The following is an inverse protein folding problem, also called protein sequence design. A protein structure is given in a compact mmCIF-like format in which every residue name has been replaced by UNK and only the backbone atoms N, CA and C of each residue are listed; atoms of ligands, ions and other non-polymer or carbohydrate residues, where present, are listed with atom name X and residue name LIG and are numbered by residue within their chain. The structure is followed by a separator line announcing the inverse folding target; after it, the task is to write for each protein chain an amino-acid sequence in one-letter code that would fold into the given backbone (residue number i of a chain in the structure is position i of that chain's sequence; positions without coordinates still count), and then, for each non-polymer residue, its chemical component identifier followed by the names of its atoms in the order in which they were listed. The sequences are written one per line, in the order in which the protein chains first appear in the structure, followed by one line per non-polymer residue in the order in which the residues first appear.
data_IF_029591202937
#
_entry.id   IF_029591202937
#
_cell.length_a   1.000
_cell.length_b   1.000
_cell.length_c   1.000
_cell.angle_alpha   90.00
_cell.angle_beta   90.00
_cell.angle_gamma   90.00
#
_symmetry.space_group_name_H-M   'P 1'
#
loop_
_entity.id
_entity.type
_entity.pdbx_description
1 polymer ?
#
# COMPACT_ATOMS: atom_id res chain seq x y z
N UNK A 1 -12.11 13.19 5.84
CA UNK A 1 -10.65 13.10 5.61
C UNK A 1 -10.57 11.83 4.57
N UNK A 2 -9.44 11.91 3.77
CA UNK A 2 -9.36 10.48 2.79
C UNK A 2 -8.80 9.52 3.84
N UNK A 3 -9.24 8.15 3.91
CA UNK A 3 -9.05 7.17 4.65
C UNK A 3 -7.92 6.35 3.80
N UNK A 4 -6.86 5.54 4.56
CA UNK A 4 -5.42 4.94 4.17
C UNK A 4 -5.73 4.05 5.18
N UNK A 5 -5.07 2.47 3.97
CA UNK A 5 -5.12 1.28 4.84
C UNK A 5 -3.64 1.33 4.59
N UNK A 6 -3.04 0.50 5.51
CA UNK A 6 -1.54 0.37 5.48
C UNK A 6 -1.33 -1.25 6.10
N UNK A 7 -1.04 -2.14 5.07
CA UNK A 7 -0.96 -3.61 5.67
C UNK A 7 0.50 -3.67 5.00
N UNK A 8 1.24 -3.98 6.27
CA UNK A 8 2.87 -4.51 6.06
C UNK A 8 3.41 -4.95 7.16
N UNK A 9 4.15 -5.77 6.87
CA UNK A 9 4.72 -6.93 7.75
C UNK A 9 5.53 -6.05 8.79
N UNK A 10 6.65 -5.21 8.67
CA UNK A 10 7.65 -4.79 9.26
C UNK A 10 6.40 -3.71 9.97
N UNK A 11 5.78 -3.57 10.99
CA UNK A 11 5.18 -2.97 11.92
C UNK A 11 5.80 -1.46 12.12
N UNK A 12 7.13 -1.60 12.77
CA UNK A 12 7.50 -0.21 13.03
C UNK A 12 7.67 0.63 11.43
N UNK A 13 7.91 -0.18 10.19
CA UNK A 13 7.31 0.92 9.44
C UNK A 13 6.72 1.22 8.97
N UNK A 14 5.56 0.53 9.15
CA UNK A 14 4.04 0.87 9.12
C UNK A 14 3.80 1.64 10.29
N UNK A 15 4.10 1.56 11.04
CA UNK A 15 3.87 2.97 12.42
C UNK A 15 4.24 4.38 11.64
N UNK A 16 5.92 4.45 11.64
CA UNK A 16 6.30 5.33 11.09
C UNK A 16 5.41 6.03 9.42
N UNK A 17 5.15 5.36 8.27
CA UNK A 17 4.19 5.84 7.42
C UNK A 17 2.93 6.47 8.14
N UNK A 18 2.07 5.33 8.92
CA UNK A 18 0.93 6.18 9.50
C UNK A 18 1.04 7.47 10.47
N UNK A 19 2.19 7.47 11.05
CA UNK A 19 2.39 8.82 11.55
C UNK A 19 2.28 9.94 10.62
N UNK A 20 3.87 9.47 9.89
CA UNK A 20 4.21 10.26 8.13
C UNK A 20 2.90 11.10 7.92
N UNK A 21 2.09 9.77 7.21
CA UNK A 21 0.74 10.98 6.83
C UNK A 21 -0.38 11.55 7.77
N UNK A 22 -0.58 11.15 8.72
CA UNK A 22 -0.91 11.96 10.07
C UNK A 22 -0.66 13.27 9.83
N UNK A 23 0.76 13.49 10.02
CA UNK A 23 0.96 14.41 10.61
C UNK A 23 1.70 15.38 9.21
N UNK A 24 1.25 14.88 7.75
CA UNK A 24 1.65 15.63 6.94
C UNK A 24 0.72 16.91 6.54
N UNK A 25 -0.30 16.93 6.61
CA UNK A 25 -1.03 18.85 6.89
C UNK A 25 -2.24 18.35 5.66
N UNK A 26 -2.41 16.87 5.39
CA UNK A 26 -3.27 16.58 4.33
C UNK A 26 -4.18 15.96 4.98
N UNK A 27 -4.68 15.93 5.93
CA UNK A 27 -5.90 15.51 6.14
C UNK A 27 -6.50 13.96 6.34
N UNK A 28 -5.30 12.92 6.06
CA UNK A 28 -5.50 11.38 5.97
C UNK A 28 -6.01 10.76 7.80
N UNK A 29 -6.48 10.38 7.28
CA UNK A 29 -7.17 9.38 8.32
C UNK A 29 -6.50 7.50 7.96
N UNK A 30 -5.56 7.65 8.95
CA UNK A 30 -5.18 5.96 8.94
C UNK A 30 -5.28 4.74 9.49
N UNK A 31 -5.11 3.49 9.00
CA UNK A 31 -5.70 2.23 9.47
C UNK A 31 -4.37 0.92 9.39
N UNK A 32 -4.43 0.53 10.46
CA UNK A 32 -3.26 -0.53 10.01
C UNK A 32 -3.35 -1.53 10.31
N UNK A 33 -3.09 -2.60 9.56
CA UNK A 33 -3.64 -3.88 9.30
C UNK A 33 -2.38 -4.93 9.56
N UNK A 34 -2.21 -5.65 10.34
CA UNK A 34 -1.06 -6.36 10.86
C UNK A 34 -1.82 -7.53 10.03
N UNK A 35 -2.37 -8.67 9.25
CA UNK A 35 -2.08 -9.53 8.97
C UNK A 35 -3.04 -9.15 7.39
N UNK A 36 -2.39 -9.63 6.72
CA UNK A 36 -3.42 -9.63 5.01
C UNK A 36 -4.43 -10.58 4.78
N UNK A 37 -4.47 -11.65 5.41
CA UNK A 37 -6.19 -11.89 5.08
C UNK A 37 -7.05 -10.83 6.00
N UNK A 38 -7.10 -9.88 6.74
CA UNK A 38 -7.76 -9.05 7.16
C UNK A 38 -8.54 -7.56 6.03
N UNK A 39 -7.47 -7.42 5.00
CA UNK A 39 -7.53 -6.28 4.24
C UNK A 39 -8.92 -6.85 3.64
N UNK A 40 -9.33 -7.27 2.82
CA UNK A 40 -10.26 -7.44 2.09
C UNK A 40 -11.64 -6.99 3.18
N UNK A 41 -11.87 -8.01 4.16
CA UNK A 41 -12.93 -7.71 4.82
C UNK A 41 -12.85 -6.08 5.59
N UNK A 42 -11.73 -5.80 6.01
CA UNK A 42 -11.80 -4.50 6.62
C UNK A 42 -11.74 -3.28 5.71
N UNK A 43 -11.43 -3.49 4.47
CA UNK A 43 -11.46 -2.70 3.45
C UNK A 43 -12.75 -2.51 3.00
N UNK A 44 -13.74 -3.08 3.32
CA UNK A 44 -15.73 -3.20 2.75
C UNK A 44 -16.05 -2.24 3.46
N UNK A 45 -15.61 -1.96 4.40
CA UNK A 45 -16.17 -1.02 5.65
C UNK A 45 -15.91 0.64 5.64
N UNK A 46 -13.81 0.20 5.56
CA UNK A 46 -13.21 1.01 5.52
C UNK A 46 -13.67 2.14 4.80
N UNK A 47 -13.51 1.38 3.04
CA UNK A 47 -13.56 2.42 1.77
C UNK A 47 -12.61 3.14 1.38
N UNK A 48 -11.70 2.70 1.44
CA UNK A 48 -10.22 3.71 1.88
C UNK A 48 -10.57 4.40 0.29
N UNK A 49 -9.34 5.27 0.31
CA UNK A 49 -9.39 6.30 -0.75
C UNK A 49 -8.05 5.40 -1.59
N UNK A 50 -6.84 5.41 -0.41
CA UNK A 50 -5.57 4.47 -0.57
C UNK A 50 -6.01 3.04 -0.22
N UNK A 51 -5.27 2.17 -0.53
CA UNK A 51 -4.65 1.07 -0.20
C UNK A 51 -3.12 0.86 -0.31
N UNK A 52 -2.16 0.94 0.83
CA UNK A 52 -0.76 0.70 1.27
C UNK A 52 -0.27 -0.87 1.43
N UNK A 53 -0.01 -1.42 0.85
CA UNK A 53 0.38 -2.90 0.94
C UNK A 53 2.26 -3.15 0.57
N UNK A 54 3.17 -3.74 1.59
CA UNK A 54 4.24 -4.52 1.26
C UNK A 54 3.93 -5.51 0.43
N UNK A 55 4.98 -5.79 -0.48
CA UNK A 55 5.32 -6.67 -1.24
C UNK A 55 6.57 -7.39 -0.72
N UNK A 56 6.87 -8.51 -0.92
CA UNK A 56 8.02 -9.38 -0.91
C UNK A 56 7.84 -10.44 -1.23
N UNK A 57 9.05 -11.19 -1.00
CA UNK A 57 9.17 -12.71 -2.01
C UNK A 57 8.54 -13.82 -1.11
N UNK A 58 7.92 -13.51 0.02
CA UNK A 58 7.55 -14.49 0.84
C UNK A 58 5.75 -14.25 1.29
N UNK A 59 5.28 -15.95 1.54
CA UNK A 59 4.14 -15.79 1.69
C UNK A 59 3.71 -15.33 3.02
N UNK A 60 2.63 -14.42 3.06
CA UNK A 60 1.62 -14.13 2.45
C UNK A 60 1.55 -12.88 1.75
N UNK A 61 2.94 -12.01 1.73
CA UNK A 61 3.11 -11.16 1.06
C UNK A 61 3.98 -11.22 -0.46
N UNK A 62 3.77 -12.12 -1.18
CA UNK A 62 3.69 -12.02 -2.46
C UNK A 62 2.87 -11.12 -3.57
N UNK A 63 3.73 -10.57 -4.70
CA UNK A 63 3.17 -10.19 -5.70
C UNK A 63 2.03 -10.45 -6.37
N UNK A 64 1.62 -12.05 -6.24
CA UNK A 64 0.32 -12.47 -6.81
C UNK A 64 -0.54 -12.78 -5.07
N UNK A 65 -0.41 -12.62 -3.94
CA UNK A 65 -0.94 -12.71 -3.24
C UNK A 65 -1.71 -11.20 -2.65
N UNK A 66 -0.66 -10.09 -3.42
CA UNK A 66 -1.30 -8.57 -3.65
C UNK A 66 -2.36 -8.25 -4.43
N UNK A 67 -2.07 -8.71 -5.63
CA UNK A 67 -2.90 -8.56 -6.94
C UNK A 67 -4.65 -9.38 -6.27
N UNK A 68 -4.49 -10.42 -6.06
CA UNK A 68 -5.65 -10.91 -5.50
C UNK A 68 -6.70 -10.42 -4.66
N UNK A 69 -5.56 -9.50 -3.73
CA UNK A 69 -6.45 -8.75 -2.42
C UNK A 69 -7.14 -7.33 -3.28
N UNK A 70 -6.19 -6.18 -4.42
CA UNK A 70 -6.23 -5.55 -5.40
C UNK A 70 -7.32 -6.01 -5.84
N UNK A 71 -7.91 -7.14 -6.42
CA UNK A 71 -9.29 -7.41 -7.50
C UNK A 71 -9.97 -7.61 -6.31
N UNK A 72 -10.16 -8.09 -5.72
CA UNK A 72 -11.27 -8.23 -4.34
C UNK A 72 -11.58 -6.50 -3.92
N UNK A 73 -10.55 -5.57 -3.29
CA UNK A 73 -10.90 -4.64 -3.12
C UNK A 73 -11.95 -3.52 -4.69
N UNK A 74 -10.87 -4.12 -5.30
CA UNK A 74 -11.42 -2.70 -6.35
C UNK A 74 -12.66 -3.41 -6.99
N UNK A 75 -13.35 -4.75 -6.67
CA UNK A 75 -14.74 -5.08 -7.40
C UNK A 75 -15.52 -4.10 -6.56
N UNK A 76 -15.05 -3.79 -5.11
CA UNK A 76 -16.64 -3.43 -4.19
C UNK A 76 -15.69 -1.60 -4.43
N UNK A 77 -14.51 -1.43 -4.32
CA UNK A 77 -14.64 0.30 -4.45
C UNK A 77 -13.34 0.41 -5.44
N UNK A 78 -13.60 0.71 -6.43
CA UNK A 78 -13.39 0.68 -8.40
C UNK A 78 -12.31 1.74 -7.84
N UNK A 79 -12.36 3.15 -7.29
CA UNK A 79 -12.09 4.14 -6.80
C UNK A 79 -10.81 3.63 -5.84
N UNK A 80 -10.46 2.71 -5.09
CA UNK A 80 -9.43 2.84 -3.83
C UNK A 80 -8.30 2.70 -5.12
N UNK A 81 -7.05 3.67 -4.14
CA UNK A 81 -5.97 3.62 -4.71
C UNK A 81 -4.87 2.35 -4.40
N UNK A 82 -4.61 1.92 -5.47
CA UNK A 82 -3.51 0.40 -4.70
C UNK A 82 -2.25 0.98 -4.64
N UNK A 83 -1.43 0.99 -4.11
CA UNK A 83 0.19 1.31 -3.89
C UNK A 83 1.04 0.11 -3.36
N UNK A 84 1.79 -0.19 -4.01
CA UNK A 84 2.54 -1.49 -3.44
C UNK A 84 3.85 -0.57 -3.04
N UNK A 85 4.27 -1.10 -1.67
CA UNK A 85 5.76 -0.18 -1.11
C UNK A 85 6.79 -1.60 -1.01
N UNK A 86 8.00 -1.29 -1.24
CA UNK A 86 8.95 -2.77 -1.66
C UNK A 86 10.51 -2.21 -1.70
N UNK A 87 10.74 -2.70 -1.10
CA UNK A 87 12.72 -2.78 -0.38
C UNK A 87 13.54 -3.09 -2.23
N UNK A 88 13.49 -2.15 -2.43
CA UNK A 88 14.37 -2.65 -3.61
C UNK A 88 15.92 -3.02 -3.03
N UNK A 89 16.36 -3.06 -2.41
CA UNK A 89 17.68 -3.23 -2.21
C UNK A 89 18.01 -4.62 -1.88
N UNK A 90 16.89 -5.16 -0.72
CA UNK A 90 16.35 -6.73 -0.18
C UNK A 90 15.70 -7.60 -1.33
N UNK A 91 14.88 -7.12 -2.26
CA UNK A 91 13.90 -7.25 -3.22
C UNK A 91 13.89 -7.08 -4.88
N UNK A 92 14.94 -7.16 -5.48
CA UNK A 92 15.17 -6.96 -6.46
C UNK A 92 14.57 -7.14 -7.70
N UNK A 93 14.16 -8.36 -7.44
CA UNK A 93 13.44 -8.99 -8.45
C UNK A 93 11.94 -8.77 -8.38
N UNK A 94 11.45 -8.61 -7.00
CA UNK A 94 10.16 -8.00 -6.74
C UNK A 94 10.42 -6.26 -7.35
N UNK A 95 11.13 -5.48 -6.94
CA UNK A 95 10.55 -4.48 -7.25
C UNK A 95 10.63 -4.32 -8.68
N UNK A 96 11.13 -5.11 -9.67
CA UNK A 96 11.23 -5.25 -11.14
C UNK A 96 9.43 -5.44 -11.46
N UNK A 97 9.64 -6.41 -10.75
CA UNK A 97 7.59 -6.76 -11.32
C UNK A 97 6.76 -6.20 -10.75
N UNK A 98 6.58 -5.33 -9.70
CA UNK A 98 6.20 -4.05 -9.40
C UNK A 98 5.85 -3.60 -10.30
N UNK A 99 7.62 -2.76 -10.70
CA UNK A 99 7.38 -1.79 -11.84
C UNK A 99 6.51 -1.91 -12.81
N UNK A 100 6.80 -3.30 -13.61
CA UNK A 100 6.18 -3.58 -14.39
C UNK A 100 4.27 -3.87 -14.15
N UNK A 101 4.08 -4.29 -13.27
CA UNK A 101 2.59 -3.67 -12.57
C UNK A 101 1.68 -2.76 -12.49
N UNK A 102 2.83 -1.59 -12.12
CA UNK A 102 2.48 -0.03 -12.76
C UNK A 102 2.44 0.22 -13.86
N UNK A 103 3.63 -0.30 -14.43
CA UNK A 103 3.06 0.14 -15.95
C UNK A 103 2.47 -0.90 -16.93
N UNK A 104 1.72 -1.32 -16.58
CA UNK A 104 0.37 -2.55 -16.93
C UNK A 104 -1.06 -2.19 -16.52
N UNK A 105 -0.33 -1.16 -15.63
CA UNK A 105 -2.05 -0.70 -14.73
C UNK A 105 -2.39 -1.34 -14.05
N UNK A 106 -1.86 -2.06 -13.45
CA UNK A 106 -2.30 -3.05 -12.50
C UNK A 106 -2.64 -2.51 -11.18
N UNK A 107 -1.58 -2.03 -10.86
CA UNK A 107 -1.54 -1.14 -9.46
C UNK A 107 -1.27 0.44 -9.80
N UNK A 108 -1.93 1.29 -9.10
CA UNK A 108 -1.99 2.66 -9.51
C UNK A 108 -0.64 3.36 -9.42
N UNK A 109 0.17 3.20 -8.49
CA UNK A 109 1.58 3.74 -7.77
C UNK A 109 2.57 2.63 -6.90
N UNK A 110 3.34 2.88 -7.05
CA UNK A 110 4.45 1.96 -6.06
C UNK A 110 5.64 2.88 -5.19
N UNK A 111 6.13 2.36 -4.32
CA UNK A 111 6.78 3.51 -3.29
C UNK A 111 8.30 2.49 -3.17
N UNK A 112 9.44 3.05 -3.41
CA UNK A 112 10.82 2.23 -2.49
C UNK A 112 10.82 2.61 -1.04
N UNK A 113 11.16 1.47 -0.59
CA UNK A 113 11.21 1.50 1.04
C UNK A 113 12.75 2.70 1.63
N UNK A 114 13.52 2.87 0.52
CA UNK A 114 14.16 4.01 0.55
C UNK A 114 13.52 5.86 0.65
N UNK A 115 12.31 5.87 0.35
CA UNK A 115 11.68 6.77 0.34
C UNK A 115 11.54 7.65 1.61
N UNK A 116 12.13 8.81 1.31
CA UNK A 116 11.67 9.93 2.13
C UNK A 116 10.17 10.15 2.67
N UNK A 117 9.95 10.58 3.99
CA UNK A 117 8.71 10.61 4.91
C UNK A 117 7.78 11.71 3.80
N UNK A 118 8.38 13.11 4.21
CA UNK A 118 7.82 14.22 3.31
C UNK A 118 7.75 13.33 1.25
N UNK A 119 8.50 13.17 0.85
CA UNK A 119 7.79 12.30 -0.21
C UNK A 119 7.00 11.39 -0.52
N UNK A 120 6.64 10.88 0.64
CA UNK A 120 5.71 9.21 0.82
C UNK A 120 4.49 10.45 1.01
N UNK A 121 4.31 11.54 1.48
CA UNK A 121 2.97 11.70 1.98
C UNK A 121 2.62 12.57 0.40
N UNK A 122 3.24 13.19 -0.23
CA UNK A 122 3.12 14.01 -1.81
C UNK A 122 2.88 12.73 -2.58
N UNK A 123 3.18 12.02 -2.52
CA UNK A 123 2.78 10.81 -3.20
C UNK A 123 1.51 10.28 -3.37
N UNK A 124 0.98 10.24 -1.91
CA UNK A 124 -0.24 9.44 -1.59
C UNK A 124 -1.34 10.95 -1.94
N UNK A 125 -0.92 11.90 -1.52
CA UNK A 125 -1.60 13.12 -1.80
C UNK A 125 -2.29 13.30 -3.06
N UNK A 126 -1.07 12.75 -4.13
CA UNK A 126 -1.42 12.92 -5.96
C UNK A 126 -1.91 11.92 -6.33
N UNK A 127 -2.44 10.65 -5.77
CA UNK A 127 -3.03 9.67 -6.56
C UNK A 127 -3.73 9.78 -6.90
#
# INVERSE_FOLDING_TARGET
MRRVVINMQNSLFCNAISETLKNSGNEFDTYTIDSPDKVIDDCKWIEPYALLMEVTGNVPWRLCERIKIRDAVKAQHPECKIVLIVDENAEKEVAQKVKEAKKEGIIDQFIYGSISAAYLADIVDSL
#
